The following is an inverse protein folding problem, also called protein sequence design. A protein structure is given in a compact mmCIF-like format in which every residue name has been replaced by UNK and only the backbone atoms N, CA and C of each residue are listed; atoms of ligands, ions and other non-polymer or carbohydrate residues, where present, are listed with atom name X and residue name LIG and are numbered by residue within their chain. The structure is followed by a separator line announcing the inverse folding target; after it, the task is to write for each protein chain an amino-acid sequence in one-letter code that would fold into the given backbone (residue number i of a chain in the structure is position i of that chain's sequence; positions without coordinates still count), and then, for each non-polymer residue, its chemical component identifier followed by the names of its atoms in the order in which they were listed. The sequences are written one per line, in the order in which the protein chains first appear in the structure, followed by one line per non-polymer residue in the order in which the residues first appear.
data_IF_064599627511
#
_entry.id   IF_064599627511
#
_cell.length_a   1.000
_cell.length_b   1.000
_cell.length_c   1.000
_cell.angle_alpha   90.00
_cell.angle_beta   90.00
_cell.angle_gamma   90.00
#
_symmetry.space_group_name_H-M   'P 1'
#
loop_
_entity.id
_entity.type
_entity.pdbx_description
1 polymer ?
#
# COMPACT_ATOMS: atom_id res chain seq x y z
N UNK A 1 -23.97 62.67 -41.59
CA UNK A 1 -24.67 62.52 -41.52
C UNK A 1 -24.82 61.01 -41.14
N UNK A 2 -25.75 60.73 -39.31
CA UNK A 2 -25.40 59.52 -39.08
C UNK A 2 -26.79 59.75 -37.98
N UNK A 3 -27.30 58.15 -39.38
CA UNK A 3 -28.77 58.16 -38.99
C UNK A 3 -29.35 57.35 -37.88
N UNK A 4 -30.42 58.13 -37.28
CA UNK A 4 -31.04 57.70 -35.99
C UNK A 4 -31.37 56.01 -36.09
N UNK A 5 -31.95 55.16 -34.85
CA UNK A 5 -32.60 53.93 -35.04
C UNK A 5 -31.87 52.84 -34.23
N UNK A 6 -31.13 52.72 -33.43
CA UNK A 6 -31.08 51.22 -32.27
C UNK A 6 -31.58 51.16 -30.99
N UNK A 7 -33.04 51.99 -31.02
CA UNK A 7 -33.80 51.94 -29.88
C UNK A 7 -34.79 50.70 -30.14
N UNK A 8 -34.99 49.26 -29.30
CA UNK A 8 -35.52 48.40 -28.95
C UNK A 8 -35.19 46.88 -29.97
N UNK A 9 -34.45 46.43 -29.17
CA UNK A 9 -34.20 44.85 -28.92
C UNK A 9 -34.08 44.69 -27.50
N UNK A 10 -34.75 43.95 -26.83
CA UNK A 10 -35.04 43.06 -26.63
C UNK A 10 -33.76 42.10 -25.53
N UNK A 11 -34.32 42.12 -23.98
CA UNK A 11 -34.98 41.04 -23.35
C UNK A 11 -33.13 40.24 -23.16
N UNK A 12 -33.22 40.31 -22.03
CA UNK A 12 -32.46 38.90 -21.60
C UNK A 12 -31.40 39.05 -20.29
N UNK A 13 -31.80 40.02 -19.56
CA UNK A 13 -30.92 39.88 -18.36
C UNK A 13 -31.69 38.76 -17.82
N UNK A 14 -30.74 38.04 -18.04
CA UNK A 14 -30.81 36.33 -16.73
C UNK A 14 -30.09 36.00 -17.68
N UNK A 15 -28.38 35.50 -16.74
CA UNK A 15 -28.31 34.26 -16.23
C UNK A 15 -26.64 33.96 -15.74
N UNK A 16 -26.16 34.59 -14.57
CA UNK A 16 -25.43 34.02 -13.86
C UNK A 16 -24.55 32.49 -13.75
N UNK A 17 -24.18 32.66 -14.79
CA UNK A 17 -23.49 30.81 -15.10
C UNK A 17 -22.58 30.76 -14.39
N UNK A 18 -22.21 30.69 -12.96
CA UNK A 18 -21.09 30.40 -12.97
C UNK A 18 -20.63 28.73 -12.14
N UNK A 19 -20.11 28.17 -13.31
CA UNK A 19 -19.61 26.78 -13.35
C UNK A 19 -18.29 27.43 -12.29
N UNK A 20 -18.25 26.95 -11.54
CA UNK A 20 -16.79 26.93 -11.18
C UNK A 20 -16.25 25.82 -11.65
N UNK A 21 -15.22 25.57 -11.84
CA UNK A 21 -14.03 24.81 -12.26
C UNK A 21 -13.79 24.09 -11.42
N UNK A 22 -14.84 23.06 -10.62
CA UNK A 22 -14.01 22.08 -9.35
C UNK A 22 -12.80 21.20 -10.28
N UNK A 23 -11.83 21.84 -10.22
CA UNK A 23 -10.62 21.04 -10.28
C UNK A 23 -10.78 20.11 -9.08
N UNK A 24 -11.64 19.05 -9.77
CA UNK A 24 -11.51 18.13 -8.20
C UNK A 24 -9.96 17.38 -8.34
N UNK A 25 -8.97 18.43 -7.45
CA UNK A 25 -7.72 17.95 -7.46
C UNK A 25 -7.97 15.85 -7.29
N UNK A 26 -7.22 15.26 -8.25
CA UNK A 26 -6.98 13.77 -8.19
C UNK A 26 -5.87 13.52 -7.06
N UNK A 27 -6.12 14.09 -5.77
CA UNK A 27 -5.55 13.38 -4.53
C UNK A 27 -5.59 12.35 -4.10
N UNK A 28 -6.15 11.48 -5.25
CA UNK A 28 -5.79 9.45 -5.14
C UNK A 28 -4.42 10.03 -4.21
N UNK A 29 -5.16 9.44 -3.13
CA UNK A 29 -3.68 8.89 -2.39
C UNK A 29 -2.86 7.60 -2.92
N UNK A 30 -1.80 8.39 -3.59
CA UNK A 30 -0.40 7.47 -4.11
C UNK A 30 -0.01 6.21 -2.66
N UNK A 31 -0.94 5.36 -2.95
CA UNK A 31 -0.72 4.08 -1.62
C UNK A 31 1.14 3.76 -2.06
N UNK A 32 1.61 4.64 -1.04
CA UNK A 32 3.13 4.38 -1.19
C UNK A 32 3.58 3.24 -0.71
N UNK A 33 3.74 2.23 -1.33
CA UNK A 33 3.90 0.93 -1.46
C UNK A 33 6.00 1.07 -1.21
N UNK A 34 6.50 0.88 0.74
CA UNK A 34 7.36 1.27 0.71
C UNK A 34 8.21 -0.19 0.31
N UNK A 35 9.47 -0.50 -0.61
CA UNK A 35 10.02 -1.79 -0.77
C UNK A 35 10.70 -1.93 -0.12
N UNK A 36 10.71 -3.16 0.55
CA UNK A 36 11.50 -3.65 1.80
C UNK A 36 13.08 -4.51 1.17
N UNK A 37 14.16 -4.47 1.96
CA UNK A 37 14.96 -5.46 1.15
C UNK A 37 14.52 -6.47 0.88
N UNK A 38 15.11 -7.58 0.28
CA UNK A 38 14.62 -8.74 0.08
C UNK A 38 15.67 -9.64 0.91
N UNK A 39 15.41 -10.48 1.79
CA UNK A 39 16.08 -11.63 2.65
C UNK A 39 16.49 -12.65 1.87
N UNK A 40 15.97 -13.73 2.87
CA UNK A 40 16.23 -15.30 2.40
C UNK A 40 14.95 -15.99 1.45
N UNK A 41 15.32 -16.48 0.43
CA UNK A 41 14.10 -16.74 -0.93
C UNK A 41 14.80 -18.71 -0.56
N UNK A 42 13.09 -19.17 -0.47
CA UNK A 42 13.75 -20.84 -0.53
C UNK A 42 12.91 -21.53 -1.58
N UNK A 43 12.63 -20.64 -2.75
CA UNK A 43 11.36 -20.78 -3.83
C UNK A 43 10.66 -21.08 -3.64
N UNK A 44 9.80 -21.04 -2.79
CA UNK A 44 8.14 -20.63 -2.51
C UNK A 44 7.93 -19.60 -2.25
N UNK A 45 8.35 -18.70 -1.25
CA UNK A 45 8.99 -17.31 -0.79
C UNK A 45 10.06 -16.37 -0.79
N UNK A 46 9.82 -15.31 -0.51
CA UNK A 46 11.09 -14.79 0.07
C UNK A 46 10.58 -14.00 1.39
N UNK A 47 11.62 -13.60 2.59
CA UNK A 47 11.43 -13.08 3.51
C UNK A 47 12.26 -11.63 2.64
N UNK A 48 11.27 -10.66 3.68
CA UNK A 48 11.70 -8.86 3.78
C UNK A 48 12.55 -8.66 5.06
N UNK A 49 13.50 -7.48 4.83
CA UNK A 49 13.84 -6.97 6.16
C UNK A 49 13.40 -5.87 6.73
N UNK A 50 13.26 -5.22 7.86
CA UNK A 50 12.72 -4.33 8.70
C UNK A 50 13.84 -3.96 9.53
N UNK A 51 14.11 -3.06 9.27
CA UNK A 51 15.11 -2.24 10.74
C UNK A 51 14.38 -0.92 11.00
N UNK A 52 14.81 -0.32 12.01
CA UNK A 52 14.62 0.84 12.85
C UNK A 52 15.48 1.74 11.50
N UNK A 53 13.92 2.71 11.69
CA UNK A 53 14.12 4.18 10.70
C UNK A 53 13.59 4.01 9.48
N UNK A 54 13.10 2.35 9.09
CA UNK A 54 12.04 2.06 8.01
C UNK A 54 10.81 2.27 8.24
N UNK A 55 9.85 2.12 7.48
CA UNK A 55 8.36 2.45 7.32
C UNK A 55 8.04 1.29 8.16
N UNK A 56 7.29 1.01 9.28
CA UNK A 56 6.54 -0.23 9.47
C UNK A 56 5.18 -0.72 8.20
N UNK A 57 5.08 -1.85 8.06
CA UNK A 57 4.80 -2.57 6.82
C UNK A 57 3.02 -2.83 7.67
N UNK A 58 2.72 -1.26 7.71
CA UNK A 58 0.94 -1.62 8.50
C UNK A 58 -0.11 -1.94 7.54
N UNK A 59 -0.04 -1.97 6.68
CA UNK A 59 -0.86 -2.20 5.56
C UNK A 59 -1.74 -3.58 6.11
N UNK A 60 -0.78 -4.89 7.10
CA UNK A 60 -1.36 -6.01 7.05
C UNK A 60 -1.70 -5.95 8.73
N UNK A 61 -1.62 -4.70 9.00
CA UNK A 61 -1.40 -4.73 10.70
C UNK A 61 -0.12 -4.13 11.32
N UNK A 62 -0.43 -3.66 12.52
CA UNK A 62 0.60 -3.13 13.47
C UNK A 62 1.63 -4.74 13.96
N UNK A 63 3.06 -4.83 13.41
CA UNK A 63 3.72 -5.82 13.74
C UNK A 63 3.85 -5.82 15.79
N UNK A 64 3.76 -6.47 16.05
CA UNK A 64 4.54 -6.43 17.50
C UNK A 64 6.00 -6.83 17.14
N UNK A 65 7.08 -6.13 17.16
CA UNK A 65 8.27 -5.92 16.99
C UNK A 65 8.67 -5.46 18.23
N UNK A 66 9.95 -5.73 18.17
CA UNK A 66 11.19 -5.02 19.00
C UNK A 66 11.99 -3.67 18.00
N UNK A 67 11.25 -2.76 18.19
CA UNK A 67 11.82 -1.34 17.46
C UNK A 67 13.28 -1.28 17.42
N UNK A 68 14.01 -1.91 18.37
CA UNK A 68 15.54 -1.76 17.93
C UNK A 68 16.52 -2.66 17.59
N UNK A 69 15.98 -3.51 16.94
CA UNK A 69 16.70 -4.33 15.92
C UNK A 69 15.61 -4.77 14.80
N UNK A 70 16.55 -5.26 13.64
CA UNK A 70 16.23 -5.69 12.30
C UNK A 70 14.95 -6.88 12.31
N UNK A 71 14.22 -6.82 11.77
CA UNK A 71 13.28 -7.98 11.77
C UNK A 71 13.36 -8.49 10.36
N UNK A 72 13.13 -9.65 10.29
CA UNK A 72 13.32 -10.55 8.94
C UNK A 72 11.49 -10.70 8.94
N UNK A 73 11.17 -10.70 7.54
CA UNK A 73 9.13 -11.25 7.76
C UNK A 73 8.89 -11.60 6.55
N UNK A 74 7.71 -12.36 6.17
CA UNK A 74 7.16 -12.87 5.34
C UNK A 74 5.75 -12.28 5.25
N UNK A 75 4.60 -12.05 3.88
CA UNK A 75 3.43 -11.78 4.28
C UNK A 75 2.30 -12.59 4.06
N UNK A 76 2.10 -13.09 4.61
CA UNK A 76 0.99 -14.47 5.23
C UNK A 76 0.63 -14.52 6.37
N UNK A 77 -0.20 -15.44 6.28
CA UNK A 77 -1.20 -15.86 7.69
C UNK A 77 -0.74 -17.50 8.21
N UNK A 78 -0.34 -17.67 8.82
CA UNK A 78 -0.09 -19.55 9.90
C UNK A 78 -0.88 -19.81 10.64
N UNK A 79 -1.35 -21.40 10.82
CA UNK A 79 -2.38 -21.83 11.13
C UNK A 79 -1.95 -23.03 11.42
N UNK A 80 -2.72 -24.20 11.62
CA UNK A 80 -2.42 -25.70 11.71
C UNK A 80 -2.47 -26.59 10.69
N UNK A 81 -2.39 -25.88 9.67
CA UNK A 81 -2.51 -26.46 8.11
C UNK A 81 -1.25 -25.83 7.14
N UNK A 82 -0.87 -24.54 7.92
CA UNK A 82 0.35 -24.02 7.25
C UNK A 82 1.55 -25.07 6.92
N UNK A 83 1.78 -24.73 5.55
CA UNK A 83 3.22 -25.82 4.90
C UNK A 83 4.17 -25.59 5.92
N UNK A 84 5.31 -27.05 5.78
CA UNK A 84 6.06 -26.62 7.20
C UNK A 84 7.58 -25.85 6.51
N UNK A 85 7.35 -25.32 5.31
CA UNK A 85 8.28 -24.05 5.11
C UNK A 85 7.54 -22.64 5.94
N UNK A 86 6.78 -22.47 6.06
CA UNK A 86 6.26 -21.21 6.31
C UNK A 86 6.61 -21.22 7.78
N UNK A 87 6.29 -22.16 8.97
CA UNK A 87 6.72 -22.06 10.34
C UNK A 87 7.58 -22.44 10.31
N UNK A 88 9.18 -22.56 9.74
CA UNK A 88 10.36 -22.93 9.50
C UNK A 88 10.86 -23.93 10.79
N UNK A 89 10.40 -25.10 10.94
CA UNK A 89 10.66 -25.76 12.23
C UNK A 89 9.73 -25.17 13.69
N UNK A 90 9.41 -24.53 13.53
CA UNK A 90 8.40 -23.27 14.84
C UNK A 90 9.17 -22.27 14.81
N UNK A 91 9.97 -22.26 14.67
CA UNK A 91 10.95 -21.15 14.97
C UNK A 91 9.73 -19.50 14.21
N UNK A 92 9.26 -19.39 13.47
CA UNK A 92 8.50 -18.42 12.74
C UNK A 92 7.27 -17.87 13.47
N UNK A 93 6.85 -16.55 13.80
CA UNK A 93 5.60 -16.35 14.71
C UNK A 93 5.06 -15.62 13.74
N UNK A 94 3.46 -15.68 13.97
CA UNK A 94 2.42 -14.28 13.63
C UNK A 94 2.98 -13.27 14.43
N UNK A 95 3.02 -12.36 13.76
CA UNK A 95 2.74 -10.82 14.28
C UNK A 95 2.36 -9.83 14.32
N UNK A 96 1.31 -10.20 12.80
CA UNK A 96 0.20 -8.87 12.31
C UNK A 96 -0.67 -10.04 11.96
N UNK A 97 -2.05 -9.67 11.05
CA UNK A 97 -2.78 -10.64 10.24
C UNK A 97 -2.27 -11.44 9.69
N UNK A 98 -1.16 -10.47 8.74
CA UNK A 98 -0.81 -10.75 7.15
C UNK A 98 1.07 -10.62 7.27
N UNK A 99 1.44 -10.74 8.78
CA UNK A 99 2.56 -10.63 9.11
C UNK A 99 2.79 -11.68 9.96
N UNK A 100 4.44 -12.27 9.21
CA UNK A 100 4.83 -13.34 9.77
C UNK A 100 6.57 -13.15 9.90
N UNK A 101 6.71 -12.97 11.39
CA UNK A 101 7.89 -12.69 11.72
C UNK A 101 8.83 -14.41 11.39
N UNK A 102 10.10 -14.01 10.80
CA UNK A 102 11.14 -14.85 10.41
C UNK A 102 11.21 -15.04 8.66
N UNK A 103 12.49 -16.11 8.37
CA UNK A 103 12.51 -16.28 7.00
C UNK A 103 11.74 -17.92 6.91
N UNK A 104 11.60 -18.09 5.35
CA UNK A 104 11.10 -19.37 4.75
C UNK A 104 11.89 -20.41 5.33
N UNK A 105 11.54 -21.30 5.57
CA UNK A 105 11.97 -22.50 5.65
C UNK A 105 12.63 -23.33 4.85
N UNK A 106 12.99 -24.88 5.00
CA UNK A 106 13.92 -25.70 3.43
C UNK A 106 12.54 -25.71 2.91
N UNK A 107 12.46 -25.46 1.77
CA UNK A 107 11.41 -25.96 0.78
C UNK A 107 12.30 -27.72 0.23
N UNK A 108 11.88 -28.76 0.39
CA UNK A 108 12.39 -29.65 -0.55
C UNK A 108 11.30 -29.81 -2.02
N UNK A 109 12.83 -29.91 -2.84
CA UNK A 109 11.73 -29.79 -4.02
C UNK A 109 11.11 -28.10 -5.16
N UNK A 110 11.77 -26.92 -4.19
CA UNK A 110 11.38 -25.95 -4.79
C UNK A 110 13.17 -24.86 -5.15
N UNK A 111 12.75 -24.48 -6.55
CA UNK A 111 14.05 -23.74 -7.15
C UNK A 111 13.75 -22.54 -6.43
N UNK A 112 14.42 -22.13 -5.89
CA UNK A 112 15.13 -20.69 -5.58
C UNK A 112 15.64 -19.55 -7.12
#
# INVERSE_FOLDING_TARGET
MTTAKIKRALAGALLSGGVAAAAVGLGAGAAQAYTYPIGVCNGMACSYEWCPGMPLPTAFGTPNWDMGVCHHFMIGTMNDNSPAWVSNGGVNRQVAAMLIEGDPGPCPGCVS
#
